data_IF_863911070362
#
_entry.id   IF_863911070362
#
_cell.length_a   1.000
_cell.length_b   1.000
_cell.length_c   1.000
_cell.angle_alpha   90.00
_cell.angle_beta   90.00
_cell.angle_gamma   90.00
#
_symmetry.space_group_name_H-M   'P 1'
#
loop_
_entity.id
_entity.type
_entity.pdbx_description
1 polymer ?
#
# COMPACT_ATOMS: atom_id res chain seq x y z
N UNK A 1 -3.08 16.24 -13.30
CA UNK A 1 -2.82 15.12 -12.64
C UNK A 1 -1.29 15.51 -12.10
N UNK A 2 -1.30 15.41 -10.81
CA UNK A 2 0.27 15.23 -10.70
C UNK A 2 0.69 13.92 -9.92
N UNK A 3 1.90 13.65 -9.90
CA UNK A 3 2.33 12.24 -8.76
C UNK A 3 3.11 12.58 -7.61
N UNK A 4 2.75 11.65 -6.86
CA UNK A 4 3.67 12.14 -5.65
C UNK A 4 4.62 10.56 -4.99
N UNK A 5 5.28 11.31 -4.58
CA UNK A 5 6.38 10.12 -3.92
C UNK A 5 5.97 9.86 -2.65
N UNK A 6 7.01 8.95 -2.09
CA UNK A 6 5.98 8.16 -0.49
C UNK A 6 6.03 9.00 0.10
N UNK A 7 7.29 10.08 0.57
CA UNK A 7 7.06 11.06 1.74
C UNK A 7 5.75 11.81 1.51
N UNK A 8 5.38 12.48 -0.07
CA UNK A 8 4.34 13.25 0.13
C UNK A 8 3.19 12.69 0.16
N UNK A 9 3.00 11.28 -0.26
CA UNK A 9 1.88 10.87 -0.23
C UNK A 9 1.37 10.37 1.66
N UNK A 10 2.71 10.33 2.18
CA UNK A 10 2.66 9.76 4.28
C UNK A 10 1.85 11.15 4.44
N UNK A 11 2.67 12.33 4.13
CA UNK A 11 1.92 13.41 5.00
C UNK A 11 0.70 13.89 4.07
N UNK A 12 0.34 14.02 3.28
CA UNK A 12 -1.46 13.40 2.94
C UNK A 12 -2.15 12.92 3.61
N UNK A 13 -1.97 11.73 3.89
CA UNK A 13 -2.66 10.32 4.47
C UNK A 13 -2.66 10.33 5.85
N UNK A 14 -1.28 10.94 6.64
CA UNK A 14 -1.40 10.89 8.31
C UNK A 14 -0.65 12.44 8.76
N UNK A 15 -1.19 12.43 9.80
CA UNK A 15 -0.88 13.82 10.89
C UNK A 15 0.78 13.38 11.28
N UNK A 16 1.52 14.28 11.03
CA UNK A 16 2.82 14.39 11.27
C UNK A 16 2.46 15.63 12.52
N UNK A 17 2.76 15.88 13.84
CA UNK A 17 3.01 16.63 14.36
C UNK A 17 4.40 17.70 14.79
N UNK A 18 5.39 16.33 14.46
CA UNK A 18 6.66 17.27 14.15
C UNK A 18 6.84 17.98 13.10
N UNK A 19 6.03 17.11 12.02
CA UNK A 19 5.95 18.46 10.67
C UNK A 19 4.95 19.05 9.97
N UNK A 20 4.20 19.63 10.79
CA UNK A 20 3.19 20.24 10.27
C UNK A 20 3.10 21.37 8.96
N UNK A 21 4.19 22.53 9.24
CA UNK A 21 4.62 22.10 7.51
C UNK A 21 4.11 21.49 6.68
N UNK A 22 5.01 20.48 6.65
CA UNK A 22 5.02 19.28 5.94
C UNK A 22 3.82 18.84 5.08
N UNK A 23 2.75 18.60 6.38
CA UNK A 23 1.54 18.02 6.30
C UNK A 23 0.56 19.25 5.34
N UNK A 24 0.89 20.52 5.86
CA UNK A 24 -0.25 21.33 5.14
C UNK A 24 0.24 21.50 4.13
N UNK A 25 1.65 21.72 3.44
CA UNK A 25 2.18 21.96 2.09
C UNK A 25 1.38 21.01 1.55
N UNK A 26 1.75 19.45 1.63
CA UNK A 26 1.65 18.38 0.99
C UNK A 26 -0.41 18.13 0.28
N UNK A 27 -1.07 18.56 1.89
CA UNK A 27 -2.62 18.51 1.85
C UNK A 27 -3.06 19.61 1.03
N UNK A 28 -2.50 20.94 0.73
CA UNK A 28 -2.88 21.89 0.12
C UNK A 28 -2.68 21.37 -1.19
N UNK A 29 -1.61 20.94 -2.06
CA UNK A 29 -1.18 20.64 -2.74
C UNK A 29 -1.98 19.23 -3.45
N UNK A 30 -2.63 18.50 -2.94
CA UNK A 30 -3.53 17.16 -3.24
C UNK A 30 -5.11 17.97 -3.74
N UNK A 31 -4.97 19.09 -2.25
CA UNK A 31 -6.64 19.48 -2.62
C UNK A 31 -6.58 20.24 -4.46
N UNK A 32 -5.29 21.34 -4.35
CA UNK A 32 -5.57 22.38 -5.61
C UNK A 32 -4.97 20.81 -6.83
N UNK A 33 -4.84 19.66 -6.74
CA UNK A 33 -4.80 18.97 -7.91
C UNK A 33 -5.81 18.62 -8.38
N UNK A 34 -6.65 17.97 -9.44
CA UNK A 34 -7.67 17.49 -9.90
C UNK A 34 -7.30 15.98 -9.52
N UNK A 35 -5.77 15.28 -9.85
CA UNK A 35 -6.22 13.70 -9.62
C UNK A 35 -4.81 14.02 -9.13
N UNK A 36 -4.06 12.85 -8.05
CA UNK A 36 -2.97 12.30 -7.56
C UNK A 36 -2.77 10.94 -7.47
N UNK A 37 -1.87 10.81 -8.97
CA UNK A 37 -1.27 9.35 -9.35
C UNK A 37 0.00 8.71 -8.50
N UNK A 38 -0.67 7.24 -7.65
CA UNK A 38 0.27 6.62 -6.80
C UNK A 38 0.83 5.45 -8.09
N UNK A 39 2.05 5.82 -8.06
CA UNK A 39 3.04 4.87 -7.98
C UNK A 39 2.78 3.31 -7.30
N UNK A 40 2.90 2.18 -7.80
CA UNK A 40 2.59 0.75 -7.00
C UNK A 40 3.55 1.02 -5.94
N UNK A 41 5.14 0.99 -6.50
CA UNK A 41 6.13 1.56 -5.18
C UNK A 41 5.98 2.17 -4.75
N UNK A 42 5.41 3.04 -4.64
CA UNK A 42 5.03 4.64 -3.57
C UNK A 42 3.99 3.77 -2.15
N UNK A 43 2.93 3.11 -3.06
CA UNK A 43 1.56 2.38 -2.25
C UNK A 43 2.47 1.83 -1.32
N UNK A 44 3.08 0.93 -1.67
CA UNK A 44 3.92 -0.49 -0.84
C UNK A 44 5.08 0.26 -0.16
N UNK A 45 5.52 1.04 -0.48
CA UNK A 45 6.38 1.86 1.27
C UNK A 45 5.64 2.60 1.75
N UNK A 46 4.61 3.21 1.56
CA UNK A 46 3.56 4.10 2.30
C UNK A 46 3.23 2.90 3.54
N UNK A 47 2.58 2.02 3.26
CA UNK A 47 2.46 0.84 4.37
C UNK A 47 3.46 0.93 4.90
N UNK A 48 4.52 0.65 4.65
CA UNK A 48 5.88 -0.09 5.61
C UNK A 48 5.84 1.35 6.48
N UNK A 49 5.94 2.27 5.90
CA UNK A 49 6.29 3.62 7.26
C UNK A 49 5.35 3.79 7.51
N UNK A 50 3.75 3.72 7.45
CA UNK A 50 2.66 4.02 8.12
C UNK A 50 2.53 2.42 9.43
N UNK A 51 2.97 1.52 9.15
CA UNK A 51 3.23 0.41 9.93
C UNK A 51 4.54 0.68 11.24
N UNK A 52 5.63 0.88 10.22
CA UNK A 52 7.11 0.98 10.80
C UNK A 52 7.41 2.24 11.37
N UNK A 53 6.79 3.55 10.66
CA UNK A 53 7.63 4.83 10.81
C UNK A 53 6.02 5.34 12.13
N UNK A 54 5.56 5.42 11.70
CA UNK A 54 4.03 5.87 12.37
C UNK A 54 3.46 4.75 13.81
N UNK A 55 4.09 3.47 13.86
CA UNK A 55 3.67 2.69 14.41
C UNK A 55 1.77 2.42 14.59
N UNK A 56 1.35 2.75 13.64
CA UNK A 56 -0.71 2.50 13.17
C UNK A 56 -0.32 1.18 13.17
N UNK A 57 -1.65 0.88 13.91
CA UNK A 57 -2.49 0.03 13.75
C UNK A 57 -3.02 -0.83 12.07
N UNK A 58 -3.10 -2.12 12.39
CA UNK A 58 -3.51 -2.69 10.98
C UNK A 58 -4.79 -2.13 10.50
N UNK A 59 -5.50 -1.62 11.36
CA UNK A 59 -6.79 -1.41 11.00
C UNK A 59 -6.74 0.04 10.15
N UNK A 60 -5.89 1.01 10.80
CA UNK A 60 -5.50 1.71 10.38
C UNK A 60 -4.98 2.31 9.09
N UNK A 61 -4.18 1.17 9.09
CA UNK A 61 -3.79 1.22 7.74
C UNK A 61 -4.68 0.69 6.66
N UNK A 62 -5.21 -0.10 6.67
CA UNK A 62 -6.27 -0.47 6.02
C UNK A 62 -7.30 0.46 5.26
N UNK A 63 -8.26 0.57 6.39
CA UNK A 63 -8.87 2.30 6.06
C UNK A 63 -8.18 3.76 5.23
N UNK A 64 -6.04 3.67 5.11
CA UNK A 64 -5.86 4.75 4.52
C UNK A 64 -5.97 3.79 2.96
N UNK A 65 -5.47 2.52 3.14
CA UNK A 65 -5.78 1.79 1.57
C UNK A 65 -6.92 2.14 0.88
N UNK A 66 -8.15 1.81 1.66
CA UNK A 66 -9.69 1.70 1.22
C UNK A 66 -9.76 3.19 1.07
N UNK A 67 -9.08 4.44 1.89
CA UNK A 67 -9.48 5.73 0.97
C UNK A 67 -8.76 5.90 0.01
N UNK A 68 -7.49 5.34 -0.75
CA UNK A 68 -7.29 5.93 -1.93
C UNK A 68 -7.81 4.69 -2.92
N UNK A 69 -8.60 3.51 -2.55
CA UNK A 69 -9.13 3.08 -3.46
C UNK A 69 -10.31 3.69 -4.00
N UNK A 70 -11.14 4.00 -2.59
CA UNK A 70 -12.78 4.83 -2.96
C UNK A 70 -12.60 6.06 -3.71
N UNK A 71 -11.66 7.14 -3.44
CA UNK A 71 -11.80 8.67 -3.36
C UNK A 71 -10.74 8.80 -4.76
N UNK A 72 -11.80 9.20 -5.61
CA UNK A 72 -11.63 9.85 -7.27
C UNK A 72 -10.21 10.84 -7.50
N UNK A 73 -9.71 11.30 -6.40
CA UNK A 73 -8.82 11.89 -6.23
C UNK A 73 -7.02 11.64 -6.72
N UNK A 74 -7.46 10.31 -6.33
CA UNK A 74 -6.16 9.33 -6.10
C UNK A 74 -6.64 8.40 -7.23
N UNK A 75 -5.31 8.16 -8.35
CA UNK A 75 -5.42 7.14 -9.45
C UNK A 75 -4.29 6.50 -9.04
N UNK A 76 -4.43 5.29 -8.50
CA UNK A 76 -3.49 3.66 -8.39
C UNK A 76 -2.98 3.19 -10.05
N UNK A 77 -1.66 2.85 -10.17
CA UNK A 77 -1.43 2.83 -10.98
C UNK A 77 -1.28 1.47 -11.44
N UNK A 78 -2.20 0.71 -10.45
CA UNK A 78 -2.59 -0.78 -10.75
C UNK A 78 -3.71 -1.10 -9.80
N UNK A 79 -5.25 -0.56 -10.17
CA UNK A 79 -6.40 -0.61 -8.89
C UNK A 79 -6.67 -1.75 -9.03
N UNK A 80 -6.98 -3.00 -9.99
CA UNK A 80 -7.27 -4.61 -9.72
C UNK A 80 -6.07 -5.63 -8.96
N UNK A 81 -4.85 -4.90 -8.82
CA UNK A 81 -3.69 -5.57 -8.39
C UNK A 81 -3.87 -4.77 -6.61
N UNK A 82 -4.04 -4.18 -6.39
CA UNK A 82 -4.17 -3.02 -5.35
C UNK A 82 -5.18 -3.68 -4.45
N UNK A 83 -6.24 -4.05 -5.22
CA UNK A 83 -7.98 -4.17 -4.54
C UNK A 83 -7.71 -5.53 -4.14
N UNK A 84 -6.63 -6.34 -5.07
CA UNK A 84 -6.67 -8.29 -4.66
C UNK A 84 -5.31 -7.87 -3.44
N UNK A 85 -4.65 -7.27 -3.05
CA UNK A 85 -3.41 -6.86 -2.65
C UNK A 85 -4.37 -6.73 -0.79
N UNK A 86 -5.11 -6.17 -1.21
CA UNK A 86 -6.08 -5.50 -0.15
C UNK A 86 -6.48 -6.30 0.80
N UNK A 87 -7.19 -7.20 0.04
CA UNK A 87 -8.25 -8.43 0.15
C UNK A 87 -7.12 -9.37 0.78
N UNK A 88 -6.20 -9.96 0.17
CA UNK A 88 -4.83 -10.68 1.04
C UNK A 88 -4.59 -9.98 2.64
N UNK A 89 -4.01 -8.65 2.70
CA UNK A 89 -3.74 -8.08 3.40
C UNK A 89 -4.90 -8.45 4.96
N UNK A 90 -5.87 -8.14 4.46
CA UNK A 90 -7.30 -8.11 5.10
C UNK A 90 -7.43 -9.56 6.25
N UNK A 91 -7.08 -10.20 4.90
CA UNK A 91 -7.58 -11.75 5.55
C UNK A 91 -6.47 -12.50 5.90
N UNK A 92 -5.25 -12.21 6.35
CA UNK A 92 -3.69 -12.72 6.53
C UNK A 92 -2.85 -12.22 7.23
N UNK A 93 -2.09 -12.52 7.95
CA UNK A 93 -1.68 -12.17 8.51
C UNK A 93 0.26 -11.52 7.82
N UNK A 94 -0.03 -11.67 6.52
CA UNK A 94 1.28 -12.03 5.60
C UNK A 94 1.24 -10.11 5.18
N UNK A 95 2.83 -9.93 5.66
CA UNK A 95 2.96 -8.57 5.16
C UNK A 95 2.42 -7.37 3.86
N UNK A 96 2.28 -6.40 3.78
CA UNK A 96 0.98 -6.18 2.74
C UNK A 96 2.16 -6.02 1.03
N UNK A 97 3.54 -5.88 1.24
CA UNK A 97 4.00 -5.95 0.31
C UNK A 97 4.54 -7.28 -0.23
N UNK A 98 4.16 -8.46 0.30
CA UNK A 98 4.33 -9.98 0.11
C UNK A 98 2.66 -10.16 -0.55
N UNK A 99 1.71 -9.46 -0.35
CA UNK A 99 0.27 -9.08 -0.74
C UNK A 99 0.65 -8.98 -1.96
N UNK A 100 1.01 -7.63 -2.42
CA UNK A 100 1.13 -7.47 -3.87
C UNK A 100 1.76 -8.39 -4.62
N UNK A 101 3.24 -8.94 -3.92
CA UNK A 101 3.80 -10.20 -4.95
C UNK A 101 3.07 -10.82 -5.25
N UNK A 102 2.00 -11.94 -4.43
CA UNK A 102 1.74 -12.53 -4.63
C UNK A 102 0.14 -12.45 -5.78
N UNK A 103 -0.53 -11.28 -5.22
CA UNK A 103 -1.52 -11.45 -5.80
C UNK A 103 -0.94 -10.74 -7.25
N UNK A 104 0.14 -10.25 -7.78
CA UNK A 104 0.62 -10.02 -9.14
C UNK A 104 0.88 -11.22 -9.44
N UNK A 105 1.63 -12.28 -8.90
CA UNK A 105 1.90 -14.00 -9.27
C UNK A 105 0.44 -14.13 -9.52
N UNK A 106 -0.56 -14.59 -8.81
CA UNK A 106 -1.46 -15.24 -9.31
C UNK A 106 -2.30 -14.93 -10.46
N UNK A 107 -1.99 -13.41 -10.98
CA UNK A 107 -2.66 -12.42 -12.20
C UNK A 107 -1.82 -13.04 -13.54
N UNK A 108 -0.76 -13.29 -13.04
CA UNK A 108 0.11 -13.94 -13.94
C UNK A 108 0.02 -15.66 -14.36
N UNK A 109 -0.49 -16.54 -13.40
CA UNK A 109 -1.21 -18.27 -12.96
C UNK A 109 0.49 -18.50 -13.06
N UNK A 110 1.27 -17.56 -11.84
CA UNK A 110 2.62 -18.08 -11.77
C UNK A 110 2.65 -18.54 -10.48
N UNK A 111 3.59 -19.69 -9.69
CA UNK A 111 3.53 -20.19 -8.29
C UNK A 111 4.70 -19.40 -7.90
N UNK A 112 4.38 -19.07 -6.62
CA UNK A 112 5.32 -17.87 -5.74
C UNK A 112 5.84 -19.19 -4.88
N UNK A 113 7.43 -18.97 -4.93
CA UNK A 113 8.00 -19.68 -4.12
C UNK A 113 8.71 -18.88 -3.01
N UNK A 114 8.85 -18.83 -1.83
CA UNK A 114 9.53 -18.34 -0.84
C UNK A 114 9.82 -19.25 0.46
N UNK A 115 10.79 -18.76 1.08
CA UNK A 115 11.69 -19.21 2.48
C UNK A 115 10.33 -18.48 3.54
N UNK A 116 9.64 -17.91 3.34
CA UNK A 116 8.57 -17.06 4.47
C UNK A 116 7.30 -18.09 4.64
N UNK A 117 7.38 -18.72 5.61
CA UNK A 117 6.22 -19.28 6.27
C UNK A 117 4.96 -19.06 6.32
N UNK A 118 4.77 -17.78 6.46
CA UNK A 118 3.40 -17.33 7.06
C UNK A 118 2.75 -17.02 5.33
N UNK A 119 3.88 -16.80 3.80
CA UNK A 119 3.21 -16.39 2.91
C UNK A 119 3.21 -17.56 2.51
N UNK A 120 4.06 -18.83 2.29
CA UNK A 120 3.52 -20.27 2.04
C UNK A 120 2.33 -20.70 2.43
N UNK A 121 2.23 -20.11 3.13
CA UNK A 121 0.22 -21.17 3.27
C UNK A 121 -0.74 -20.16 3.03
N UNK A 122 -0.52 -19.34 2.13
CA UNK A 122 -1.38 -19.26 1.00
C UNK A 122 -1.51 -19.69 -0.23
N UNK A 123 -2.45 -19.59 -0.75
CA UNK A 123 -3.02 -20.36 -2.15
C UNK A 123 -1.87 -19.67 -3.14
N UNK A 124 -1.06 -20.27 -3.63
CA UNK A 124 -0.39 -20.01 -4.73
C UNK A 124 1.07 -19.27 -4.74
N UNK A 125 1.16 -20.17 -3.52
CA UNK A 125 2.48 -20.04 -2.59
C UNK A 125 3.36 -20.89 -2.27
N UNK A 126 4.51 -21.49 -2.07
CA UNK A 126 4.99 -22.74 -1.97
C UNK A 126 6.26 -22.24 -0.75
N UNK A 127 6.36 -23.14 -0.59
CA UNK A 127 7.89 -23.25 0.38
C UNK A 127 9.08 -23.53 -0.25
N UNK A 128 9.97 -23.48 -0.26
CA UNK A 128 11.55 -23.50 -0.45
C UNK A 128 12.47 -24.31 0.89
N UNK A 129 12.36 -25.29 0.51
CA UNK A 129 13.03 -26.64 1.58
C UNK A 129 14.79 -26.08 1.22
N UNK A 130 15.52 -26.08 2.84
CA UNK A 130 16.83 -25.92 2.77
C UNK A 130 17.40 -27.26 3.47
#
# INVERSE_FOLDING_TARGET
MIAVDTNLLVRILADDPGQPAQVDAARTLASQSQQVFVPLIVQVETVWVLESGYGLSKETVIQALEHLEVNQAFVLEDEDLSHRALGLYRSSNVDYSDCVILSNCRTRNLDLYTFDKRLSKLAGAYPVSV
#
